data_IF_457303925576
#
_entry.id   IF_457303925576
#
_cell.length_a   1.000
_cell.length_b   1.000
_cell.length_c   1.000
_cell.angle_alpha   90.00
_cell.angle_beta   90.00
_cell.angle_gamma   90.00
#
_symmetry.space_group_name_H-M   'P 1'
#
loop_
_entity.id
_entity.type
_entity.pdbx_description
1 polymer ?
#
# COMPACT_ATOMS: atom_id res chain seq x y z
N UNK A 1 14.33 -52.00 6.85
CA UNK A 1 15.54 -51.83 7.51
C UNK A 1 14.64 -51.47 9.25
N UNK A 2 15.64 -52.45 9.92
CA UNK A 2 14.92 -52.79 11.47
C UNK A 2 15.81 -51.90 12.56
N UNK A 3 15.99 -50.88 12.89
CA UNK A 3 15.80 -49.81 13.56
C UNK A 3 17.09 -50.46 14.78
N UNK A 4 17.68 -50.36 15.17
CA UNK A 4 18.68 -50.39 16.36
C UNK A 4 18.44 -50.29 17.42
N UNK A 5 18.40 -51.41 18.61
CA UNK A 5 17.55 -50.94 19.41
C UNK A 5 18.18 -49.90 20.76
N UNK A 6 19.07 -49.31 20.73
CA UNK A 6 19.69 -47.94 21.05
C UNK A 6 19.20 -46.42 20.37
N UNK A 7 18.41 -46.40 19.06
CA UNK A 7 17.80 -45.62 19.26
C UNK A 7 16.34 -45.20 19.70
N UNK A 8 15.44 -46.41 19.98
CA UNK A 8 14.52 -46.48 21.12
C UNK A 8 14.49 -45.90 22.12
N UNK A 9 15.50 -46.51 22.87
CA UNK A 9 16.53 -45.90 24.08
C UNK A 9 16.26 -44.83 24.36
N UNK A 10 17.19 -43.80 23.31
CA UNK A 10 17.79 -42.52 23.55
C UNK A 10 16.38 -41.26 23.56
N UNK A 11 15.56 -42.32 22.40
CA UNK A 11 13.92 -41.37 22.57
C UNK A 11 13.19 -41.22 23.85
N UNK A 12 13.14 -42.35 24.65
CA UNK A 12 12.76 -42.33 25.67
C UNK A 12 13.58 -41.75 26.65
N UNK A 13 15.31 -42.00 26.92
CA UNK A 13 15.86 -41.14 27.94
C UNK A 13 15.69 -39.89 27.82
N UNK A 14 15.58 -39.13 26.48
CA UNK A 14 15.07 -37.91 26.37
C UNK A 14 13.84 -37.24 27.07
N UNK A 15 12.78 -38.43 27.18
CA UNK A 15 11.33 -37.75 27.08
C UNK A 15 11.34 -37.99 28.93
N UNK A 16 12.46 -38.47 30.17
CA UNK A 16 12.03 -38.39 31.20
C UNK A 16 13.31 -37.91 31.73
N UNK A 17 12.89 -36.61 32.64
CA UNK A 17 13.27 -35.57 33.39
C UNK A 17 14.28 -35.04 32.08
N UNK A 18 13.73 -34.15 31.31
CA UNK A 18 13.71 -33.11 30.68
C UNK A 18 14.35 -31.77 31.23
N UNK A 19 15.34 -32.32 31.98
CA UNK A 19 16.82 -31.37 31.87
C UNK A 19 16.61 -30.19 30.42
N UNK A 20 16.57 -29.50 30.81
CA UNK A 20 16.73 -28.23 29.66
C UNK A 20 17.58 -28.44 28.83
N UNK A 21 17.36 -28.88 27.52
CA UNK A 21 18.29 -29.89 26.67
C UNK A 21 18.78 -28.03 26.08
N UNK A 22 20.18 -27.80 26.37
CA UNK A 22 20.94 -26.81 25.99
C UNK A 22 20.49 -26.04 24.28
N UNK A 23 20.45 -27.55 23.83
CA UNK A 23 20.39 -27.07 21.99
C UNK A 23 18.59 -27.04 21.74
N UNK A 24 17.86 -27.54 22.61
CA UNK A 24 16.47 -26.98 22.47
C UNK A 24 16.16 -25.06 22.82
N UNK A 25 17.46 -25.29 24.07
CA UNK A 25 16.51 -23.70 24.62
C UNK A 25 17.47 -22.73 23.81
N UNK A 26 18.76 -23.50 22.88
CA UNK A 26 19.49 -22.24 21.82
C UNK A 26 18.25 -21.86 20.67
N UNK A 27 17.58 -23.19 20.23
CA UNK A 27 16.73 -23.23 19.28
C UNK A 27 15.57 -22.33 19.54
N UNK A 28 14.85 -22.51 20.51
CA UNK A 28 14.08 -21.41 21.17
C UNK A 28 14.77 -19.92 20.99
N UNK A 29 15.86 -19.92 21.17
CA UNK A 29 16.32 -18.26 21.40
C UNK A 29 16.10 -17.71 19.72
N UNK A 30 16.94 -18.52 18.75
CA UNK A 30 17.01 -17.85 17.58
C UNK A 30 15.33 -18.01 16.95
N UNK A 31 15.13 -19.27 17.12
CA UNK A 31 13.37 -18.94 16.39
C UNK A 31 12.68 -17.42 17.08
N UNK A 32 12.67 -17.07 18.32
CA UNK A 32 12.38 -16.38 18.87
C UNK A 32 12.51 -14.32 18.53
N UNK A 33 13.71 -15.12 18.16
CA UNK A 33 14.87 -13.68 17.58
C UNK A 33 14.26 -13.67 15.88
N UNK A 34 14.09 -14.56 15.05
CA UNK A 34 13.26 -14.20 14.58
C UNK A 34 12.10 -13.71 14.00
N UNK A 35 11.65 -14.80 15.03
CA UNK A 35 9.77 -14.06 15.65
C UNK A 35 9.65 -12.49 15.51
N UNK A 36 10.63 -12.12 16.64
CA UNK A 36 10.61 -10.71 16.99
C UNK A 36 10.70 -10.03 15.53
N UNK A 37 11.65 -10.36 14.98
CA UNK A 37 12.01 -9.54 13.16
C UNK A 37 11.13 -9.70 12.35
N UNK A 38 10.41 -10.50 12.30
CA UNK A 38 9.06 -10.63 11.43
C UNK A 38 8.33 -9.86 11.83
N UNK A 39 7.38 -10.10 13.07
CA UNK A 39 6.51 -9.14 13.64
C UNK A 39 6.91 -8.28 13.47
N UNK A 40 7.82 -7.30 13.54
CA UNK A 40 7.98 -5.78 13.41
C UNK A 40 8.47 -5.43 12.06
N UNK A 41 8.96 -6.30 11.34
CA UNK A 41 8.68 -6.19 10.01
C UNK A 41 7.39 -5.95 9.39
N UNK A 42 6.29 -6.60 9.95
CA UNK A 42 4.89 -6.94 9.75
C UNK A 42 4.09 -5.71 10.28
N UNK A 43 4.29 -5.12 11.14
CA UNK A 43 4.32 -3.55 12.33
C UNK A 43 4.05 -3.11 11.42
N UNK A 44 5.57 -2.24 10.97
CA UNK A 44 6.01 -1.25 10.25
C UNK A 44 5.41 -1.41 8.65
N UNK A 45 5.41 -2.22 8.25
CA UNK A 45 4.64 -2.54 6.75
C UNK A 45 2.61 -2.20 7.20
N UNK A 46 2.36 -2.77 7.87
CA UNK A 46 0.66 -2.55 8.54
C UNK A 46 0.69 -0.91 8.92
N UNK A 47 1.95 -0.49 9.60
CA UNK A 47 1.95 1.49 9.66
C UNK A 47 1.70 2.04 8.38
N UNK A 48 2.79 1.34 7.50
CA UNK A 48 2.95 2.21 6.60
C UNK A 48 1.55 1.92 5.25
N UNK A 49 0.98 0.77 5.39
CA UNK A 49 -0.38 0.38 4.85
C UNK A 49 -1.40 1.10 5.04
N UNK A 50 -1.47 1.56 6.48
CA UNK A 50 -2.79 1.87 6.70
C UNK A 50 -2.68 3.55 7.02
N UNK A 51 -1.21 4.13 6.80
CA UNK A 51 -1.22 5.63 6.65
C UNK A 51 -1.32 5.74 5.68
N UNK A 52 -0.86 5.09 4.20
CA UNK A 52 -0.42 5.10 2.98
C UNK A 52 -2.49 5.16 2.50
N UNK A 53 -2.95 3.89 2.73
CA UNK A 53 -4.24 4.27 2.63
C UNK A 53 -5.69 5.01 2.84
N UNK A 54 -4.95 6.06 4.05
CA UNK A 54 -5.92 6.87 4.80
C UNK A 54 -5.53 8.25 4.18
N UNK A 55 -4.11 8.26 3.01
CA UNK A 55 -3.76 9.25 2.50
C UNK A 55 -4.59 9.44 1.25
N UNK A 56 -4.71 7.94 0.51
CA UNK A 56 -5.00 8.01 -0.79
C UNK A 56 -6.51 8.14 -0.83
N UNK A 57 -7.16 7.68 0.30
CA UNK A 57 -8.53 8.13 0.88
C UNK A 57 -8.83 8.96 0.81
N UNK A 58 -8.32 10.09 1.52
CA UNK A 58 -8.80 11.06 1.53
C UNK A 58 -8.37 12.07 0.30
N UNK A 59 -7.50 11.84 -0.31
CA UNK A 59 -7.04 12.30 -1.81
C UNK A 59 -8.25 12.01 -2.22
N UNK A 60 -8.72 10.86 -2.17
CA UNK A 60 -9.80 9.99 -3.54
C UNK A 60 -10.62 10.73 -3.45
N UNK A 61 -11.51 11.15 -2.14
CA UNK A 61 -12.82 11.60 -1.69
C UNK A 61 -13.27 12.62 -1.81
N UNK A 62 -11.85 14.11 -1.25
CA UNK A 62 -11.47 15.36 -2.20
C UNK A 62 -12.16 15.11 -3.61
N UNK A 63 -11.25 14.44 -4.46
CA UNK A 63 -11.10 14.78 -5.61
C UNK A 63 -12.02 14.07 -6.58
N UNK A 64 -13.24 13.30 -5.70
CA UNK A 64 -14.46 13.10 -5.92
C UNK A 64 -15.82 13.74 -5.90
N UNK A 65 -15.80 14.18 -4.62
CA UNK A 65 -16.80 15.83 -4.81
C UNK A 65 -15.87 16.63 -5.48
N UNK A 66 -14.44 17.06 -5.83
CA UNK A 66 -14.38 18.42 -6.67
C UNK A 66 -14.81 17.87 -7.98
N UNK A 67 -15.13 16.32 -8.69
CA UNK A 67 -15.59 15.69 -9.28
C UNK A 67 -17.01 16.52 -10.14
N UNK A 68 -17.64 15.75 -8.96
CA UNK A 68 -18.93 16.14 -8.84
C UNK A 68 -19.24 17.67 -9.33
N UNK A 69 -19.13 18.47 -8.29
CA UNK A 69 -18.99 19.74 -8.92
C UNK A 69 -18.65 20.64 -9.91
N UNK A 70 -17.59 19.68 -10.49
CA UNK A 70 -16.91 20.11 -11.54
C UNK A 70 -17.47 19.61 -13.16
N UNK A 71 -18.49 18.80 -12.67
CA UNK A 71 -19.73 18.01 -13.91
C UNK A 71 -20.63 19.21 -14.29
N UNK A 72 -21.22 19.43 -12.83
CA UNK A 72 -22.38 20.71 -12.54
C UNK A 72 -21.99 21.84 -13.47
N UNK A 73 -20.87 21.96 -13.63
CA UNK A 73 -20.09 23.58 -14.46
C UNK A 73 -19.79 23.23 -15.88
N UNK A 74 -19.99 22.07 -16.30
CA UNK A 74 -20.01 21.88 -17.80
C UNK A 74 -20.42 22.79 -18.51
N UNK A 75 -21.70 23.02 -18.56
CA UNK A 75 -22.23 23.87 -19.84
C UNK A 75 -21.13 25.44 -19.91
N UNK A 76 -21.17 25.50 -18.47
CA UNK A 76 -20.12 27.11 -18.26
C UNK A 76 -19.00 26.88 -18.92
N UNK A 77 -18.03 25.60 -18.35
CA UNK A 77 -16.65 25.65 -19.11
C UNK A 77 -16.80 25.53 -20.68
N UNK A 78 -18.43 25.10 -20.99
CA UNK A 78 -18.22 24.97 -22.70
C UNK A 78 -18.06 26.41 -23.20
N UNK A 79 -19.13 27.10 -22.84
CA UNK A 79 -19.49 28.52 -23.18
C UNK A 79 -17.98 29.49 -22.71
N UNK A 80 -17.10 28.91 -21.66
CA UNK A 80 -15.96 29.70 -21.88
C UNK A 80 -15.07 29.44 -22.81
N UNK A 81 -14.78 27.85 -23.39
CA UNK A 81 -14.21 28.15 -24.49
C UNK A 81 -14.86 28.47 -25.71
N UNK A 82 -16.18 29.02 -25.85
CA UNK A 82 -16.70 29.12 -27.53
C UNK A 82 -16.23 30.56 -27.00
N UNK A 83 -16.38 30.92 -25.91
CA UNK A 83 -16.25 32.90 -26.02
C UNK A 83 -15.14 33.58 -26.78
N UNK A 84 -15.21 34.46 -27.30
CA UNK A 84 -14.36 35.30 -27.95
C UNK A 84 -13.56 35.92 -26.97
N UNK A 85 -13.34 36.11 -25.68
CA UNK A 85 -12.35 36.58 -24.10
C UNK A 85 -11.05 35.49 -24.38
N UNK A 86 -9.77 35.73 -24.02
CA UNK A 86 -9.02 34.55 -24.58
C UNK A 86 -8.61 34.36 -22.76
N UNK A 87 -9.23 35.01 -21.78
CA UNK A 87 -9.01 34.54 -20.36
C UNK A 87 -9.47 33.51 -20.32
N UNK A 88 -11.07 33.99 -20.54
CA UNK A 88 -12.55 32.48 -20.35
C UNK A 88 -11.58 31.63 -20.90
N UNK A 89 -11.22 31.78 -22.11
CA UNK A 89 -10.86 30.52 -22.67
C UNK A 89 -9.76 29.38 -22.32
N UNK A 90 -8.84 30.60 -21.62
CA UNK A 90 -7.87 30.12 -21.15
C UNK A 90 -8.17 28.96 -19.53
N UNK A 91 -9.20 29.66 -19.02
CA UNK A 91 -9.36 29.14 -17.93
C UNK A 91 -10.11 27.90 -17.82
N UNK A 92 -11.35 27.92 -19.30
CA UNK A 92 -12.15 26.54 -18.91
C UNK A 92 -11.02 25.74 -20.18
N UNK A 93 -10.37 25.63 -20.45
CA UNK A 93 -9.58 24.71 -20.75
C UNK A 93 -8.70 24.58 -19.67
N UNK A 94 -7.91 25.04 -19.11
CA UNK A 94 -7.33 24.38 -17.56
C UNK A 94 -8.15 23.85 -16.89
N UNK A 95 -9.15 23.93 -16.60
CA UNK A 95 -10.49 23.23 -15.92
C UNK A 95 -10.78 21.84 -16.97
N UNK A 96 -10.70 21.87 -18.06
CA UNK A 96 -11.10 20.57 -18.91
C UNK A 96 -9.81 19.68 -18.88
N UNK A 97 -8.56 20.68 -18.94
CA UNK A 97 -7.20 19.63 -18.50
C UNK A 97 -7.46 19.17 -17.32
N UNK A 98 -7.71 19.60 -16.43
CA UNK A 98 -7.60 18.85 -15.05
C UNK A 98 -8.97 17.74 -15.00
N UNK A 99 -9.94 17.98 -15.51
CA UNK A 99 -10.38 16.75 -15.19
C UNK A 99 -9.79 15.95 -16.29
N UNK A 100 -9.74 15.72 -17.51
CA UNK A 100 -8.96 14.49 -18.76
C UNK A 100 -7.87 14.17 -17.55
N UNK A 101 -6.90 14.73 -16.78
CA UNK A 101 -5.83 14.49 -16.42
C UNK A 101 -6.35 13.74 -15.04
N UNK A 102 -7.23 13.65 -14.73
CA UNK A 102 -7.72 12.66 -13.57
C UNK A 102 -8.20 11.37 -14.16
N UNK A 103 -8.40 11.23 -15.27
CA UNK A 103 -8.77 9.96 -15.61
C UNK A 103 -7.57 9.33 -16.50
N UNK A 104 -6.18 9.99 -16.91
CA UNK A 104 -5.39 9.64 -18.14
C UNK A 104 -4.06 10.27 -17.57
N UNK A 105 -3.34 9.83 -16.80
CA UNK A 105 -2.10 9.82 -15.81
C UNK A 105 -0.62 10.19 -16.91
N UNK A 106 -1.43 10.27 -18.46
CA UNK A 106 0.06 10.47 -19.47
C UNK A 106 -0.14 10.74 -20.72
N UNK A 107 0.52 11.82 -21.10
CA UNK A 107 0.86 12.83 -22.04
C UNK A 107 -0.16 14.27 -22.30
N UNK A 108 0.07 14.89 -21.53
CA UNK A 108 0.17 16.09 -21.63
C UNK A 108 1.74 17.10 -21.96
N UNK A 109 2.44 16.16 -21.95
CA UNK A 109 3.87 16.92 -21.55
C UNK A 109 4.37 17.06 -22.98
N UNK A 110 3.48 17.43 -24.63
CA UNK A 110 4.09 17.59 -25.97
C UNK A 110 3.15 18.73 -26.57
N UNK A 111 2.84 19.85 -25.90
CA UNK A 111 2.31 20.89 -26.57
C UNK A 111 2.74 22.39 -25.70
N UNK A 112 3.88 21.89 -25.71
CA UNK A 112 4.68 23.59 -25.85
C UNK A 112 5.56 23.65 -26.61
N UNK A 113 5.01 24.09 -27.76
CA UNK A 113 6.14 24.74 -29.08
C UNK A 113 4.97 25.81 -29.57
#
# INVERSE_FOLDING_TARGET
MSLRPSTRTEVRRNRYKVAVDAEEGRRRREDNMVEIRKSKREESLQKKRREGLQAQQLSASLQSSNVEKKLESLPSMVAGVWSSNGSAQLEATTQFRKLLSIGNFVHFSLFSY
#
